data_IF_963419121511
#
_entry.id   IF_963419121511
#
_cell.length_a   1.000
_cell.length_b   1.000
_cell.length_c   1.000
_cell.angle_alpha   90.00
_cell.angle_beta   90.00
_cell.angle_gamma   90.00
#
_symmetry.space_group_name_H-M   'P 1'
#
loop_
_entity.id
_entity.type
_entity.pdbx_description
1 polymer ?
#
# COMPACT_ATOMS: atom_id res chain seq x y z
N UNK A 1 -63.44 -33.40 11.54
CA UNK A 1 -62.43 -32.93 11.87
C UNK A 1 -60.90 -33.45 11.57
N UNK A 2 -59.78 -32.49 12.13
CA UNK A 2 -58.68 -32.57 12.09
C UNK A 2 -57.76 -32.47 10.97
N UNK A 3 -57.27 -31.85 10.38
CA UNK A 3 -55.54 -31.04 10.59
C UNK A 3 -54.60 -32.25 10.67
N UNK A 4 -53.63 -32.02 9.66
CA UNK A 4 -52.60 -31.73 9.47
C UNK A 4 -52.11 -31.63 8.24
N UNK A 5 -52.05 -30.62 7.04
CA UNK A 5 -51.24 -29.89 6.85
C UNK A 5 -49.62 -30.31 7.19
N UNK A 6 -48.91 -31.31 6.08
CA UNK A 6 -47.20 -30.78 6.13
C UNK A 6 -47.01 -29.84 4.59
N UNK A 7 -47.72 -28.78 5.15
CA UNK A 7 -46.30 -28.01 4.32
C UNK A 7 -45.20 -28.23 4.40
N UNK A 8 -44.14 -28.86 3.57
CA UNK A 8 -42.68 -29.30 3.31
C UNK A 8 -42.39 -27.95 3.26
N UNK A 9 -41.80 -27.50 4.96
CA UNK A 9 -40.93 -26.43 5.33
C UNK A 9 -39.94 -27.07 4.68
N UNK A 10 -39.49 -26.31 3.10
CA UNK A 10 -38.05 -26.74 2.96
C UNK A 10 -37.94 -24.98 3.47
N UNK A 11 -37.53 -25.24 4.94
CA UNK A 11 -36.59 -23.83 5.40
C UNK A 11 -35.84 -23.95 4.17
N UNK A 12 -35.56 -22.52 3.68
CA UNK A 12 -34.19 -22.00 2.62
C UNK A 12 -33.23 -21.44 4.44
N UNK A 13 -32.77 -22.57 4.44
CA UNK A 13 -31.29 -22.38 5.29
C UNK A 13 -30.55 -22.13 4.24
N UNK A 14 -30.58 -21.00 3.83
CA UNK A 14 -29.39 -20.27 2.94
C UNK A 14 -28.04 -20.27 3.87
N UNK A 15 -27.58 -21.20 3.76
CA UNK A 15 -26.33 -21.72 4.70
C UNK A 15 -25.73 -20.26 4.44
N UNK A 16 -25.24 -19.38 5.13
CA UNK A 16 -24.86 -18.18 4.97
C UNK A 16 -23.04 -18.57 5.19
N UNK A 17 -22.86 -18.93 3.94
CA UNK A 17 -21.12 -19.50 3.62
C UNK A 17 -20.80 -17.68 3.75
N UNK A 18 -20.10 -17.71 5.45
CA UNK A 18 -18.99 -16.93 6.13
C UNK A 18 -18.34 -16.62 5.00
N UNK A 19 -18.10 -15.57 4.52
CA UNK A 19 -16.97 -15.10 3.79
C UNK A 19 -15.90 -15.38 4.60
N UNK A 20 -14.89 -15.45 4.15
CA UNK A 20 -12.71 -15.69 5.00
C UNK A 20 -12.65 -14.82 5.00
N UNK A 21 -11.92 -13.97 5.80
CA UNK A 21 -11.15 -12.85 5.89
C UNK A 21 -9.48 -14.01 5.57
N UNK A 22 -8.80 -13.29 4.68
CA UNK A 22 -7.24 -13.48 4.59
C UNK A 22 -6.36 -12.28 4.42
N UNK A 23 -5.43 -12.59 5.46
CA UNK A 23 -4.28 -12.09 6.00
C UNK A 23 -2.95 -12.40 5.28
N UNK A 24 -3.02 -11.75 3.78
CA UNK A 24 -2.03 -11.87 2.97
C UNK A 24 -0.81 -11.28 3.25
N UNK A 25 0.46 -11.79 3.56
CA UNK A 25 1.86 -11.52 3.72
C UNK A 25 3.05 -12.00 3.14
N UNK A 26 4.31 -11.69 2.75
CA UNK A 26 5.53 -12.57 3.00
C UNK A 26 6.39 -11.27 4.09
N UNK A 27 5.89 -10.72 4.76
CA UNK A 27 6.56 -10.09 6.30
C UNK A 27 6.90 -11.22 7.02
N UNK A 28 7.24 -10.48 8.22
CA UNK A 28 7.52 -11.52 9.20
C UNK A 28 6.14 -11.82 10.06
N UNK A 29 6.24 -13.00 10.59
CA UNK A 29 5.10 -13.76 10.83
C UNK A 29 4.72 -13.09 12.31
N UNK A 30 5.39 -12.87 13.30
CA UNK A 30 5.20 -12.39 14.56
C UNK A 30 4.55 -10.35 14.10
N UNK A 31 4.93 -10.19 13.56
CA UNK A 31 4.38 -8.95 12.82
C UNK A 31 2.95 -8.93 12.24
N UNK A 32 2.57 -9.79 11.78
CA UNK A 32 0.82 -10.31 10.66
C UNK A 32 0.91 -10.65 11.63
N UNK A 33 0.99 -11.53 12.79
CA UNK A 33 -0.41 -12.43 13.37
C UNK A 33 -0.53 -11.42 14.07
N UNK A 34 0.16 -10.34 15.30
CA UNK A 34 -0.05 -8.87 15.99
C UNK A 34 -0.97 -8.14 14.88
N UNK A 35 -0.76 -7.57 14.10
CA UNK A 35 -1.70 -7.25 13.25
C UNK A 35 -3.27 -7.74 13.02
N UNK A 36 -3.15 -9.07 12.79
CA UNK A 36 -4.29 -9.91 12.63
C UNK A 36 -5.12 -9.99 13.64
N UNK A 37 -4.63 -10.49 14.81
CA UNK A 37 -5.11 -10.56 15.99
C UNK A 37 -6.24 -8.68 16.55
N UNK A 38 -5.21 -8.15 16.24
CA UNK A 38 -6.26 -6.64 16.50
C UNK A 38 -6.94 -6.41 15.30
N UNK A 39 -7.22 -6.37 14.47
CA UNK A 39 -7.92 -6.45 12.72
C UNK A 39 -9.35 -7.45 13.51
N UNK A 40 -9.14 -9.02 13.97
CA UNK A 40 -10.13 -9.77 14.75
C UNK A 40 -10.82 -8.94 15.51
N UNK A 41 -10.03 -8.01 16.62
CA UNK A 41 -11.08 -7.59 17.42
C UNK A 41 -12.20 -6.54 16.58
N UNK A 42 -12.15 -6.06 15.50
CA UNK A 42 -13.18 -5.63 14.98
C UNK A 42 -13.73 -6.06 13.87
N UNK A 43 -13.32 -7.19 13.74
CA UNK A 43 -14.97 -8.37 13.19
C UNK A 43 -15.91 -8.70 13.95
N UNK A 44 -16.75 -8.83 13.48
CA UNK A 44 -17.73 -9.60 13.95
C UNK A 44 -17.42 -11.22 14.60
N UNK A 45 -18.02 -11.66 15.41
CA UNK A 45 -17.37 -12.89 16.17
C UNK A 45 -17.73 -13.93 15.07
N UNK A 46 -18.12 -13.88 14.16
CA UNK A 46 -18.61 -14.87 13.10
C UNK A 46 -17.59 -15.07 12.07
N UNK A 47 -16.86 -13.72 11.88
CA UNK A 47 -15.58 -13.49 11.26
C UNK A 47 -14.33 -13.80 11.71
N UNK A 48 -13.21 -14.48 10.90
CA UNK A 48 -12.23 -14.97 11.61
C UNK A 48 -10.91 -14.71 10.24
N UNK A 49 -10.50 -13.89 10.66
CA UNK A 49 -9.13 -13.17 9.90
C UNK A 49 -7.80 -14.31 10.11
N UNK A 50 -7.63 -15.11 9.27
CA UNK A 50 -6.33 -15.86 8.74
C UNK A 50 -5.10 -15.49 8.16
N UNK A 51 -4.24 -15.27 9.30
CA UNK A 51 -2.75 -14.88 8.53
C UNK A 51 -2.18 -15.98 7.34
N UNK A 52 -1.95 -15.62 6.18
CA UNK A 52 -1.56 -16.78 4.98
C UNK A 52 -0.31 -15.90 4.68
N UNK A 53 0.44 -16.93 4.18
CA UNK A 53 1.58 -16.44 3.74
C UNK A 53 1.28 -16.43 2.25
N UNK A 54 1.71 -15.57 1.23
CA UNK A 54 1.61 -15.31 -0.32
C UNK A 54 1.52 -16.21 -1.07
N UNK A 55 3.02 -17.30 -0.88
CA UNK A 55 3.28 -18.71 -0.86
C UNK A 55 2.18 -19.63 -0.83
N UNK A 56 1.25 -20.07 0.07
CA UNK A 56 0.42 -21.15 0.98
C UNK A 56 -0.91 -20.62 0.57
N UNK A 57 -0.70 -19.24 -0.01
CA UNK A 57 -2.46 -18.74 -0.76
C UNK A 57 -2.67 -19.13 -2.09
N UNK A 58 -1.22 -19.18 -2.60
CA UNK A 58 -1.34 -19.37 -4.02
C UNK A 58 -1.62 -20.78 -4.22
N UNK A 59 -1.57 -21.67 -3.09
CA UNK A 59 -1.64 -23.36 -3.29
C UNK A 59 -2.89 -23.10 -3.40
N UNK A 60 -4.20 -22.28 -3.18
CA UNK A 60 -5.13 -22.63 -2.34
C UNK A 60 -6.20 -21.80 -3.00
N UNK A 61 -5.75 -20.99 -3.75
CA UNK A 61 -6.72 -19.89 -4.96
C UNK A 61 -8.01 -20.42 -5.40
N UNK A 62 -7.92 -21.56 -5.82
CA UNK A 62 -9.12 -22.33 -6.40
C UNK A 62 -10.59 -22.21 -5.38
N UNK A 63 -10.47 -22.34 -3.83
CA UNK A 63 -11.62 -22.55 -2.82
C UNK A 63 -12.01 -21.12 -2.57
N UNK A 64 -11.47 -20.39 -3.18
CA UNK A 64 -11.79 -18.83 -3.00
C UNK A 64 -13.34 -18.43 -3.60
N UNK A 65 -13.94 -17.91 -3.00
CA UNK A 65 -15.47 -17.07 -3.43
C UNK A 65 -15.48 -15.62 -3.38
N UNK A 66 -16.09 -15.29 -4.33
CA UNK A 66 -16.31 -13.85 -4.32
C UNK A 66 -16.89 -12.76 -3.67
N UNK A 67 -16.97 -13.36 -2.16
CA UNK A 67 -17.22 -12.88 -1.13
C UNK A 67 -16.31 -12.31 0.21
N UNK A 68 -15.22 -13.12 0.04
CA UNK A 68 -13.98 -13.29 0.61
C UNK A 68 -13.24 -11.95 0.44
N UNK A 69 -12.67 -11.30 1.65
CA UNK A 69 -12.12 -10.27 2.15
C UNK A 69 -10.84 -10.73 1.98
N UNK A 70 -9.78 -9.94 1.23
CA UNK A 70 -8.06 -10.59 1.10
C UNK A 70 -7.46 -9.51 1.60
N UNK A 71 -7.02 -9.01 2.93
CA UNK A 71 -6.27 -8.41 3.48
C UNK A 71 -4.76 -8.14 2.68
N UNK A 72 -4.50 -7.64 1.96
CA UNK A 72 -2.64 -7.48 1.57
C UNK A 72 -1.66 -6.65 2.69
N UNK A 73 -0.82 -7.43 3.13
CA UNK A 73 -0.07 -6.58 3.76
C UNK A 73 1.65 -6.24 2.97
N UNK A 74 1.65 -4.86 2.36
CA UNK A 74 2.89 -4.45 1.57
C UNK A 74 2.54 -4.29 0.02
N UNK A 75 3.36 -3.67 -0.70
CA UNK A 75 3.17 -3.75 -2.19
C UNK A 75 3.24 -5.07 -3.09
N UNK A 76 3.90 -6.08 -2.56
CA UNK A 76 4.24 -7.36 -3.03
C UNK A 76 3.32 -8.31 -2.80
N UNK A 77 3.04 -8.35 -1.64
CA UNK A 77 1.42 -9.23 -1.98
C UNK A 77 0.21 -8.36 -2.36
N UNK A 78 0.47 -7.19 -2.64
CA UNK A 78 -0.33 -6.68 -3.09
C UNK A 78 -1.01 -6.44 -5.07
N UNK A 79 0.72 -6.73 -5.09
CA UNK A 79 0.73 -7.01 -6.64
C UNK A 79 0.21 -8.10 -7.40
N UNK A 80 0.89 -8.91 -6.41
CA UNK A 80 0.82 -10.74 -6.67
C UNK A 80 -0.93 -11.14 -6.88
N UNK A 81 -1.59 -10.53 -5.95
CA UNK A 81 -2.51 -10.40 -5.70
C UNK A 81 -3.90 -9.96 -6.87
N UNK A 82 -3.62 -8.75 -7.15
CA UNK A 82 -4.03 -7.95 -8.03
C UNK A 82 -3.97 -8.95 -9.48
N UNK A 83 -2.42 -9.71 -10.07
CA UNK A 83 -2.39 -9.97 -11.25
C UNK A 83 -3.12 -11.53 -11.22
N UNK A 84 -3.11 -12.28 -10.04
CA UNK A 84 -3.31 -14.01 -9.80
C UNK A 84 -5.21 -13.86 -9.31
N UNK A 85 -5.50 -13.10 -8.86
CA UNK A 85 -6.96 -13.59 -8.10
C UNK A 85 -7.86 -12.70 -8.67
N UNK A 86 -9.14 -13.60 -9.15
CA UNK A 86 -10.27 -13.00 -10.35
C UNK A 86 -11.75 -13.28 -9.01
N UNK A 87 -11.18 -12.93 -7.64
CA UNK A 87 -12.79 -13.35 -6.90
C UNK A 87 -12.52 -13.04 -5.97
N UNK A 88 -13.49 -12.45 -4.74
CA UNK A 88 -13.03 -11.36 -3.47
C UNK A 88 -12.75 -10.21 -3.55
N UNK A 89 -12.52 -9.62 -2.48
CA UNK A 89 -12.65 -8.17 -2.40
C UNK A 89 -11.33 -8.45 -1.65
N UNK A 90 -10.91 -7.10 -2.19
CA UNK A 90 -9.30 -6.48 -2.03
C UNK A 90 -8.44 -5.29 -0.81
N UNK A 91 -8.48 -5.30 0.50
CA UNK A 91 -7.65 -4.63 0.85
C UNK A 91 -6.62 -4.45 0.97
N UNK A 92 -5.99 -3.74 0.10
CA UNK A 92 -4.03 -3.51 0.84
C UNK A 92 -3.93 -2.38 1.81
N UNK A 93 -3.34 -2.86 2.33
CA UNK A 93 -2.54 -1.92 3.73
C UNK A 93 -1.02 -2.00 3.90
N UNK A 94 -0.49 -1.17 4.62
CA UNK A 94 1.06 -0.87 4.47
C UNK A 94 1.37 -0.78 3.35
N UNK A 95 1.00 0.38 2.01
CA UNK A 95 1.29 0.37 1.00
C UNK A 95 1.33 1.91 0.61
N UNK A 96 2.32 2.50 -0.17
CA UNK A 96 1.90 3.71 -0.63
C UNK A 96 0.74 4.39 -1.41
N UNK A 97 0.49 5.21 -1.55
CA UNK A 97 -0.85 5.47 -2.36
C UNK A 97 -0.46 5.96 -3.67
N UNK A 98 0.97 5.92 -4.29
CA UNK A 98 1.11 6.13 -5.76
C UNK A 98 1.59 4.29 -6.03
N UNK A 99 1.87 3.86 -4.94
CA UNK A 99 2.26 2.50 -5.40
C UNK A 99 1.16 1.54 -5.86
N UNK A 100 -0.34 1.60 -4.82
CA UNK A 100 -1.37 1.63 -4.72
C UNK A 100 -2.29 1.66 -5.96
N UNK A 101 -1.86 2.74 -6.74
CA UNK A 101 -2.71 3.54 -7.87
C UNK A 101 -2.01 3.02 -8.97
N UNK A 102 -0.78 2.49 -9.23
CA UNK A 102 0.35 2.12 -10.12
C UNK A 102 -0.61 0.58 -10.24
N UNK A 103 -0.28 -0.12 -9.40
CA UNK A 103 -0.98 -1.72 -9.13
C UNK A 103 -2.64 -1.84 -9.58
N UNK A 104 -3.13 -0.84 -9.10
CA UNK A 104 -4.57 -0.72 -8.44
C UNK A 104 -5.75 -0.95 -9.97
N UNK A 105 -4.75 -0.45 -11.32
CA UNK A 105 -5.18 -0.24 -12.40
C UNK A 105 -5.06 -2.12 -13.81
N UNK A 106 -4.29 -2.36 -13.09
CA UNK A 106 -4.70 -4.00 -13.32
C UNK A 106 -5.47 -5.13 -12.71
N UNK A 107 -6.00 -4.48 -11.43
CA UNK A 107 -6.71 -5.44 -10.48
C UNK A 107 -7.79 -5.46 -11.30
N UNK A 108 -8.32 -6.87 -11.08
CA UNK A 108 -9.88 -7.37 -11.63
C UNK A 108 -11.01 -7.31 -11.02
N UNK A 109 -10.31 -7.52 -9.57
CA UNK A 109 -11.08 -7.50 -8.30
C UNK A 109 -11.77 -6.05 -7.76
N UNK A 110 -12.68 -5.77 -7.02
CA UNK A 110 -12.94 -4.57 -5.99
C UNK A 110 -11.72 -4.25 -5.45
N UNK A 111 -10.61 -3.73 -5.38
CA UNK A 111 -9.95 -3.00 -4.21
C UNK A 111 -10.12 -1.72 -3.78
N UNK A 112 -9.57 -1.72 -2.07
CA UNK A 112 -9.25 -0.47 -1.37
C UNK A 112 -7.97 -0.70 -0.80
N UNK A 113 -7.41 0.87 0.00
CA UNK A 113 -6.16 1.02 0.20
C UNK A 113 -6.79 1.98 1.41
N UNK A 114 -5.23 1.44 2.45
CA UNK A 114 -4.99 1.66 3.42
C UNK A 114 -3.23 2.13 3.58
N UNK A 115 -3.45 3.18 3.24
CA UNK A 115 -2.01 3.94 2.92
C UNK A 115 -0.94 4.03 3.85
N UNK A 116 0.45 4.14 3.57
CA UNK A 116 1.23 4.18 4.53
C UNK A 116 1.70 5.80 4.20
N UNK A 117 2.48 6.43 4.62
CA UNK A 117 2.40 7.71 5.14
C UNK A 117 1.70 9.11 5.26
N UNK A 118 1.97 10.18 5.83
CA UNK A 118 0.92 11.31 5.41
C UNK A 118 0.72 11.66 4.14
N UNK A 119 -0.72 12.04 4.29
CA UNK A 119 -1.37 12.88 2.69
C UNK A 119 -0.06 13.72 2.64
N UNK A 120 -0.02 14.24 1.40
CA UNK A 120 0.79 15.21 0.96
C UNK A 120 0.68 16.47 1.18
N UNK A 121 -1.17 17.20 1.82
CA UNK A 121 -1.54 18.05 2.36
C UNK A 121 -0.85 17.90 3.47
N UNK A 122 -0.84 17.02 4.45
CA UNK A 122 0.01 17.26 5.80
C UNK A 122 1.63 17.56 5.97
N UNK A 123 2.17 17.08 5.09
CA UNK A 123 3.77 16.98 4.64
C UNK A 123 4.04 18.70 4.32
N UNK A 124 2.91 19.11 3.27
CA UNK A 124 3.49 20.15 2.89
C UNK A 124 2.98 21.61 3.91
N UNK A 125 1.79 20.98 4.82
CA UNK A 125 1.87 22.12 5.94
C UNK A 125 3.03 21.57 6.93
N UNK A 126 3.55 21.02 7.11
CA UNK A 126 4.50 20.68 7.83
C UNK A 126 6.14 21.36 7.22
N UNK A 127 6.20 21.01 6.61
CA UNK A 127 7.54 21.93 5.79
C UNK A 127 7.24 22.97 5.54
N UNK A 128 6.01 24.23 5.75
CA UNK A 128 5.94 25.45 5.31
C UNK A 128 5.96 25.80 7.01
N UNK A 129 5.81 25.59 7.96
CA UNK A 129 5.67 25.83 9.38
C UNK A 129 7.77 25.75 9.40
N UNK A 130 8.16 25.21 9.01
CA UNK A 130 9.73 24.58 9.38
C UNK A 130 10.51 24.87 8.22
N UNK A 131 10.67 25.13 6.88
CA UNK A 131 11.30 24.98 6.02
C UNK A 131 11.51 26.67 5.51
N UNK A 132 11.81 27.70 5.74
CA UNK A 132 11.66 29.10 5.89
C UNK A 132 12.86 29.45 4.67
N UNK A 133 13.30 28.69 3.34
CA UNK A 133 14.44 28.96 2.55
C UNK A 133 13.92 27.64 1.20
N UNK A 134 12.65 28.99 0.67
CA UNK A 134 11.71 27.56 -0.36
C UNK A 134 12.33 27.33 -1.65
N UNK A 135 13.47 27.15 -1.52
CA UNK A 135 13.94 26.14 -2.97
C UNK A 135 13.11 24.75 -3.19
N UNK A 136 12.67 24.86 -4.87
CA UNK A 136 12.32 23.76 -5.26
C UNK A 136 12.78 22.23 -4.21
N UNK A 137 11.54 21.81 -4.03
CA UNK A 137 11.76 20.44 -3.65
C UNK A 137 11.85 19.40 -4.46
N UNK A 138 12.77 18.44 -4.30
CA UNK A 138 12.93 17.20 -5.41
C UNK A 138 12.10 16.05 -4.70
N UNK A 139 11.58 15.25 -5.67
CA UNK A 139 11.22 14.41 -5.67
C UNK A 139 11.44 13.15 -6.47
N UNK A 140 12.03 12.25 -5.89
CA UNK A 140 13.04 11.22 -6.17
C UNK A 140 11.81 9.93 -6.18
N UNK A 141 11.82 9.17 -7.32
CA UNK A 141 11.15 7.83 -7.54
C UNK A 141 11.27 6.87 -8.35
N UNK A 142 10.72 5.67 -8.44
CA UNK A 142 10.81 5.07 -9.31
C UNK A 142 9.91 4.47 -9.90
N UNK A 143 9.68 3.84 -11.20
CA UNK A 143 8.43 2.67 -12.12
C UNK A 143 7.64 1.80 -11.17
N UNK A 144 7.81 1.65 -9.76
CA UNK A 144 7.27 1.71 -8.83
C UNK A 144 5.56 2.78 -8.38
N UNK A 145 5.91 3.46 -8.97
CA UNK A 145 4.71 4.55 -8.36
C UNK A 145 4.25 5.05 -9.74
N UNK A 146 2.76 5.41 -9.62
CA UNK A 146 2.16 6.41 -10.38
C UNK A 146 1.84 7.78 -9.88
N UNK A 147 3.33 8.23 -10.70
CA UNK A 147 2.96 9.81 -10.39
C UNK A 147 2.23 10.85 -11.39
N UNK A 148 1.29 11.60 -10.15
CA UNK A 148 0.12 12.32 -11.27
C UNK A 148 1.74 14.11 -11.12
N UNK A 149 2.12 14.31 -11.39
CA UNK A 149 2.79 15.34 -11.46
C UNK A 149 1.91 16.57 -11.42
N UNK A 150 0.94 16.62 -12.44
CA UNK A 150 -0.10 18.00 -12.28
C UNK A 150 -0.82 18.44 -11.34
N UNK A 151 -1.17 17.13 -10.46
CA UNK A 151 -1.91 16.99 -9.37
C UNK A 151 -1.14 17.37 -7.82
N UNK A 152 -0.11 17.27 -7.68
CA UNK A 152 1.16 16.85 -7.05
C UNK A 152 1.60 18.45 -7.09
N UNK A 153 1.94 18.79 -8.16
CA UNK A 153 2.63 20.32 -8.22
C UNK A 153 1.72 21.49 -8.02
N UNK A 154 0.32 21.01 -8.33
CA UNK A 154 -0.74 22.37 -7.73
C UNK A 154 -1.16 22.17 -6.16
N UNK A 155 -1.15 20.78 -5.67
CA UNK A 155 -1.22 20.90 -4.07
C UNK A 155 -0.01 21.27 -3.37
N UNK A 156 1.63 21.27 -3.78
CA UNK A 156 2.11 21.79 -3.50
C UNK A 156 2.29 23.31 -3.73
N UNK A 157 1.88 24.28 -4.55
CA UNK A 157 1.87 25.72 -5.13
C UNK A 157 0.74 25.87 -4.03
N UNK A 158 -0.17 25.16 -3.88
CA UNK A 158 -0.69 26.10 -2.79
C UNK A 158 0.00 26.47 -1.17
N UNK A 159 0.61 25.51 -0.80
CA UNK A 159 1.62 26.10 0.06
C UNK A 159 2.71 26.95 -0.55
N UNK A 160 3.22 27.27 -1.79
CA UNK A 160 4.09 28.03 -2.33
C UNK A 160 5.48 27.07 -2.31
N UNK A 161 5.21 25.48 -2.44
CA UNK A 161 6.41 24.68 -2.96
C UNK A 161 6.36 24.79 -4.84
N UNK A 162 7.55 24.33 -4.94
CA UNK A 162 7.90 24.11 -6.27
C UNK A 162 8.34 22.67 -6.30
N UNK A 163 7.94 21.54 -7.13
CA UNK A 163 8.59 20.35 -7.31
C UNK A 163 9.38 20.38 -8.30
N UNK A 164 9.95 19.55 -8.33
CA UNK A 164 11.15 18.59 -8.87
C UNK A 164 11.08 17.51 -9.11
N UNK A 165 10.99 16.69 -10.15
CA UNK A 165 10.43 15.14 -10.20
C UNK A 165 11.47 14.66 -11.15
N UNK A 166 12.37 14.01 -10.33
CA UNK A 166 13.75 13.05 -10.99
C UNK A 166 13.00 11.45 -10.83
N UNK A 167 12.77 10.61 -12.06
CA UNK A 167 12.72 9.36 -12.03
C UNK A 167 13.88 8.64 -12.14
N UNK A 168 13.95 7.30 -11.08
CA UNK A 168 15.49 6.84 -11.34
C UNK A 168 15.19 4.90 -11.77
N UNK A 169 16.07 4.61 -12.07
CA UNK A 169 16.33 3.05 -12.03
C UNK A 169 16.55 2.92 -10.58
N UNK A 170 16.49 1.50 -9.99
CA UNK A 170 16.53 1.16 -8.84
C UNK A 170 18.14 0.44 -8.52
N UNK A 171 18.71 0.32 -9.67
CA UNK A 171 20.51 0.35 -8.91
C UNK A 171 20.81 1.48 -8.15
N UNK A 172 21.95 0.56 -7.72
CA UNK A 172 22.84 1.21 -6.43
C UNK A 172 23.71 3.14 -7.16
N UNK A 173 24.10 2.53 -8.39
CA UNK A 173 24.62 3.21 -8.89
C UNK A 173 23.61 4.26 -9.71
N UNK A 174 22.35 4.06 -10.39
CA UNK A 174 21.60 5.21 -10.79
C UNK A 174 21.29 6.15 -9.77
N UNK A 175 20.74 5.53 -8.00
CA UNK A 175 20.43 6.08 -7.44
C UNK A 175 21.23 6.95 -6.52
N UNK A 176 22.26 7.00 -6.42
CA UNK A 176 23.23 7.54 -6.02
C UNK A 176 24.02 8.74 -6.72
N UNK A 177 24.14 8.57 -8.03
CA UNK A 177 23.75 9.68 -9.38
C UNK A 177 23.05 11.13 -9.11
N UNK A 178 21.52 10.49 -9.65
CA UNK A 178 20.11 10.58 -8.86
C UNK A 178 20.07 11.44 -7.63
N UNK A 179 20.97 11.25 -6.64
CA UNK A 179 20.71 11.84 -5.31
C UNK A 179 21.68 12.80 -5.07
N UNK A 180 22.77 12.52 -5.69
CA UNK A 180 24.08 13.70 -5.94
C UNK A 180 23.65 15.07 -7.12
N UNK A 181 22.64 14.57 -8.21
CA UNK A 181 22.41 15.24 -9.06
C UNK A 181 21.41 16.48 -8.36
N UNK A 182 20.19 16.08 -7.06
CA UNK A 182 19.47 16.65 -6.66
C UNK A 182 19.82 17.13 -5.61
N UNK A 183 20.87 16.85 -4.93
CA UNK A 183 21.59 17.81 -3.71
C UNK A 183 22.23 19.06 -4.82
N UNK A 184 22.67 18.76 -5.70
CA UNK A 184 23.12 20.50 -6.14
C UNK A 184 21.81 21.39 -6.42
N UNK A 185 21.06 20.87 -6.77
CA UNK A 185 19.79 21.86 -7.50
C UNK A 185 18.17 21.88 -6.39
N UNK A 186 18.57 21.23 -5.83
CA UNK A 186 17.35 21.01 -4.36
C UNK A 186 18.36 20.92 -2.77
N UNK A 187 17.55 21.16 -1.74
CA UNK A 187 18.14 21.16 -0.52
C UNK A 187 17.03 20.29 0.24
N UNK A 188 16.32 19.73 -0.54
CA UNK A 188 15.74 18.81 0.50
C UNK A 188 14.54 17.71 -0.40
N UNK A 189 14.59 16.68 -0.78
CA UNK A 189 14.37 15.50 -0.81
C UNK A 189 12.84 14.98 -0.19
N UNK A 190 11.71 15.41 -1.07
CA UNK A 190 10.71 14.88 -0.38
C UNK A 190 10.34 13.52 -1.13
N UNK A 191 10.79 12.36 0.34
CA UNK A 191 10.62 10.96 -0.19
C UNK A 191 9.26 10.84 -0.32
N UNK A 192 8.27 9.71 -1.21
CA UNK A 192 6.98 9.08 -1.01
C UNK A 192 7.46 7.85 -0.56
N UNK A 193 6.32 6.89 -0.39
CA UNK A 193 6.41 5.59 0.09
C UNK A 193 6.62 4.81 -1.53
N UNK A 194 8.02 4.47 -1.44
CA UNK A 194 8.74 3.93 -2.74
C UNK A 194 9.32 2.32 -2.42
N UNK A 195 8.59 1.55 -2.43
CA UNK A 195 9.39 0.19 -1.73
C UNK A 195 10.44 -0.28 -2.68
N UNK A 196 10.34 0.03 -3.73
CA UNK A 196 11.48 -0.23 -4.60
C UNK A 196 13.04 0.43 -4.29
N UNK A 197 12.85 1.67 -4.49
CA UNK A 197 13.73 2.54 -3.40
C UNK A 197 14.05 2.19 -2.29
N UNK A 198 13.86 1.75 -1.22
CA UNK A 198 13.53 1.31 0.20
C UNK A 198 14.24 -0.13 0.75
N UNK A 199 14.56 -0.73 -0.89
CA UNK A 199 14.79 -2.25 -0.84
C UNK A 199 16.67 -2.45 0.15
N UNK A 200 16.65 -3.32 0.57
CA UNK A 200 17.98 -3.55 1.37
C UNK A 200 19.26 -3.00 0.34
N UNK A 201 19.97 -1.76 1.16
CA UNK A 201 21.54 -1.42 0.65
C UNK A 201 21.12 0.05 0.02
N UNK A 202 19.71 0.03 -0.70
CA UNK A 202 19.73 1.69 -1.11
C UNK A 202 19.14 2.35 -0.42
N UNK A 203 18.28 1.89 0.83
CA UNK A 203 17.97 3.26 2.04
C UNK A 203 19.20 3.59 2.79
N UNK A 204 20.34 2.91 2.65
CA UNK A 204 21.42 3.31 3.07
C UNK A 204 21.63 4.97 2.57
N UNK A 205 21.71 4.80 1.35
CA UNK A 205 22.18 5.96 0.57
C UNK A 205 21.35 7.50 0.90
N UNK A 206 20.56 7.18 1.03
CA UNK A 206 19.29 8.09 1.79
C UNK A 206 19.90 8.39 3.34
N UNK A 207 19.91 7.41 4.49
CA UNK A 207 20.45 7.67 4.89
C UNK A 207 21.93 8.18 5.16
N UNK A 208 22.62 8.11 4.47
CA UNK A 208 24.01 8.73 4.64
C UNK A 208 24.41 10.09 4.00
N UNK A 209 22.91 10.34 3.24
CA UNK A 209 23.27 11.72 2.48
C UNK A 209 22.77 13.11 3.44
N UNK A 210 22.12 12.63 4.57
CA UNK A 210 22.01 13.39 5.61
C UNK A 210 23.60 14.23 5.92
N UNK A 211 24.27 12.95 6.39
CA UNK A 211 24.98 13.25 7.57
C UNK A 211 26.59 13.61 6.54
N UNK A 212 26.40 14.41 5.28
CA UNK A 212 27.66 15.02 5.11
C UNK A 212 27.39 16.31 4.53
N UNK A 213 26.24 17.09 5.19
CA UNK A 213 26.16 18.60 4.64
C UNK A 213 25.13 19.28 6.17
N UNK A 214 26.41 18.65 7.33
CA UNK A 214 26.25 19.32 8.65
C UNK A 214 28.02 19.36 8.89
N UNK A 215 29.01 20.16 8.11
CA UNK A 215 29.68 20.58 8.33
C UNK A 215 30.27 21.68 8.33
#
# INVERSE_FOLDING_TARGET
MKRIFVTFIGMLLSVKVLASVYVIHDAEESSVRSLTFQLSAFLPSSLQAEPVRSSAFYQNITALKNDDILVTIGRDSYSQICSTVSKGIVIATFIGQEEYLNIQKDCLIPSSGVFSGAPLDKRFALLDAVWFDRKPLAVLYSDALFIDQQKMEKEAAEYGFELRFLKTDTDRLSVLRSVNFLLEESEVILSLVDTQLYQKGLRKIFLNSYSTNSA
#
